data_IF_537385298161
#
_entry.id   IF_537385298161
#
_cell.length_a   1.000
_cell.length_b   1.000
_cell.length_c   1.000
_cell.angle_alpha   90.00
_cell.angle_beta   90.00
_cell.angle_gamma   90.00
#
_symmetry.space_group_name_H-M   'P 1'
#
loop_
_entity.id
_entity.type
_entity.pdbx_description
1 polymer ?
#
# COMPACT_ATOMS: atom_id res chain seq x y z
N UNK A 1 -94.76 -61.22 -20.36
CA UNK A 1 -94.35 -60.86 -19.08
C UNK A 1 -92.56 -60.61 -18.96
N UNK A 2 -92.26 -59.36 -18.82
CA UNK A 2 -92.71 -57.45 -18.57
C UNK A 2 -91.76 -56.98 -18.44
N UNK A 3 -91.85 -55.21 -19.16
CA UNK A 3 -90.76 -54.68 -18.36
C UNK A 3 -90.02 -54.41 -19.66
N UNK A 4 -89.73 -53.45 -20.18
CA UNK A 4 -89.04 -52.29 -21.17
C UNK A 4 -89.04 -51.14 -20.22
N UNK A 5 -87.86 -51.05 -20.12
CA UNK A 5 -87.15 -49.78 -19.72
C UNK A 5 -86.32 -48.61 -20.86
N UNK A 6 -86.35 -47.29 -20.67
CA UNK A 6 -85.58 -46.10 -21.47
C UNK A 6 -84.51 -45.66 -20.70
N UNK A 7 -83.16 -45.33 -21.40
CA UNK A 7 -82.73 -44.18 -20.97
C UNK A 7 -81.52 -43.99 -22.16
N UNK A 8 -82.45 -42.35 -22.67
CA UNK A 8 -81.42 -40.81 -23.24
C UNK A 8 -80.70 -40.66 -22.34
N UNK A 9 -79.76 -40.41 -22.80
CA UNK A 9 -77.94 -39.74 -21.92
C UNK A 9 -77.38 -38.75 -23.08
N UNK A 10 -77.98 -37.60 -23.72
CA UNK A 10 -77.02 -36.26 -23.48
C UNK A 10 -75.68 -36.60 -24.03
N UNK A 11 -75.19 -36.13 -25.51
CA UNK A 11 -74.48 -35.59 -26.50
C UNK A 11 -73.84 -34.39 -25.38
N UNK A 12 -72.37 -34.00 -24.94
CA UNK A 12 -72.42 -33.04 -24.21
C UNK A 12 -70.79 -33.11 -25.10
N UNK A 13 -70.34 -32.36 -24.99
CA UNK A 13 -68.14 -32.47 -25.33
C UNK A 13 -67.85 -31.88 -26.89
N UNK A 14 -67.85 -31.24 -27.83
CA UNK A 14 -67.14 -30.31 -28.61
C UNK A 14 -67.50 -29.44 -29.17
N UNK A 15 -66.81 -29.19 -27.95
CA UNK A 15 -66.13 -27.25 -28.15
C UNK A 15 -64.76 -26.81 -27.36
N UNK A 16 -63.94 -27.51 -28.43
CA UNK A 16 -62.14 -27.62 -28.26
C UNK A 16 -62.36 -26.79 -29.40
N UNK A 17 -61.83 -24.76 -28.57
CA UNK A 17 -60.96 -24.24 -29.62
C UNK A 17 -60.49 -24.32 -30.53
N UNK A 18 -61.31 -23.59 -31.64
CA UNK A 18 -60.78 -23.07 -32.68
C UNK A 18 -59.46 -21.78 -32.33
N UNK A 19 -58.40 -22.46 -31.90
CA UNK A 19 -57.05 -21.72 -31.78
C UNK A 19 -56.99 -21.69 -32.76
N UNK A 20 -56.59 -20.29 -33.67
CA UNK A 20 -56.18 -19.58 -34.85
C UNK A 20 -54.56 -19.49 -34.22
N UNK A 21 -53.96 -20.53 -35.42
CA UNK A 21 -52.79 -21.19 -35.94
C UNK A 21 -52.18 -19.72 -36.37
N UNK A 22 -51.65 -18.76 -35.82
CA UNK A 22 -50.58 -17.89 -36.53
C UNK A 22 -50.21 -18.33 -36.59
N UNK A 23 -49.25 -18.74 -37.85
CA UNK A 23 -47.82 -19.26 -38.25
C UNK A 23 -47.36 -18.09 -37.55
N UNK A 24 -46.49 -17.90 -36.55
CA UNK A 24 -45.46 -17.27 -36.29
C UNK A 24 -44.47 -17.11 -37.02
N UNK A 25 -44.35 -16.09 -38.26
CA UNK A 25 -43.04 -16.01 -39.31
C UNK A 25 -41.95 -16.23 -38.53
N UNK A 26 -40.79 -17.20 -38.29
CA UNK A 26 -39.73 -16.85 -37.12
C UNK A 26 -38.57 -16.39 -38.36
N UNK A 27 -38.61 -14.95 -37.19
CA UNK A 27 -37.59 -14.36 -38.08
C UNK A 27 -35.99 -14.83 -37.78
N UNK A 28 -35.78 -14.95 -38.53
CA UNK A 28 -33.72 -15.20 -38.37
C UNK A 28 -32.79 -14.24 -37.38
N UNK A 29 -32.43 -15.38 -35.94
CA UNK A 29 -31.40 -14.55 -35.63
C UNK A 29 -29.94 -13.93 -35.69
N UNK A 30 -30.33 -12.49 -35.65
CA UNK A 30 -29.09 -11.59 -35.79
C UNK A 30 -28.18 -11.61 -34.71
N UNK A 31 -27.36 -12.48 -34.52
CA UNK A 31 -26.59 -13.15 -33.13
C UNK A 31 -25.28 -11.78 -33.23
N UNK A 32 -25.10 -11.10 -34.17
CA UNK A 32 -23.92 -10.54 -34.61
C UNK A 32 -24.17 -9.06 -33.85
N UNK A 33 -25.50 -8.80 -34.41
CA UNK A 33 -25.92 -7.47 -33.52
C UNK A 33 -26.00 -7.48 -32.05
N UNK A 34 -26.88 -8.49 -31.76
CA UNK A 34 -27.08 -8.52 -30.24
C UNK A 34 -25.69 -9.04 -29.30
N UNK A 35 -25.29 -9.67 -29.83
CA UNK A 35 -23.69 -9.55 -28.96
C UNK A 35 -22.98 -8.21 -29.28
N UNK A 36 -22.98 -7.65 -30.12
CA UNK A 36 -22.11 -5.88 -29.78
C UNK A 36 -22.82 -5.28 -29.13
N UNK A 37 -24.39 -5.51 -29.27
CA UNK A 37 -25.46 -4.12 -28.35
C UNK A 37 -24.93 -4.96 -26.86
N UNK A 38 -24.57 -5.93 -26.39
CA UNK A 38 -24.52 -6.76 -25.52
C UNK A 38 -23.00 -6.17 -24.54
N UNK A 39 -22.22 -6.63 -25.55
CA UNK A 39 -20.56 -5.82 -25.35
C UNK A 39 -20.45 -4.68 -24.85
N UNK A 40 -21.34 -3.55 -25.61
CA UNK A 40 -21.26 -2.61 -25.49
C UNK A 40 -21.53 -1.81 -24.54
N UNK A 41 -22.95 -2.99 -23.85
CA UNK A 41 -23.71 -2.42 -22.63
C UNK A 41 -22.45 -2.87 -21.49
N UNK A 42 -22.43 -3.74 -21.14
CA UNK A 42 -21.57 -4.04 -20.45
C UNK A 42 -19.91 -3.54 -20.02
N UNK A 43 -19.71 -3.36 -21.63
CA UNK A 43 -18.20 -2.44 -21.37
C UNK A 43 -18.18 -0.80 -21.03
N UNK A 44 -19.81 -0.07 -21.25
CA UNK A 44 -20.31 1.09 -20.75
C UNK A 44 -20.55 1.48 -19.06
N UNK A 45 -20.97 0.07 -18.75
CA UNK A 45 -21.28 -0.08 -17.63
C UNK A 45 -19.95 -0.30 -16.63
N UNK A 46 -19.07 -0.87 -16.95
CA UNK A 46 -17.67 -1.35 -16.24
C UNK A 46 -16.97 -0.21 -16.71
N UNK A 47 -17.07 0.88 -17.28
CA UNK A 47 -15.97 2.27 -17.57
C UNK A 47 -16.70 2.95 -16.96
N UNK A 48 -18.01 3.14 -16.21
CA UNK A 48 -18.52 3.68 -15.53
C UNK A 48 -17.99 3.56 -13.67
N UNK A 49 -18.43 2.52 -13.58
CA UNK A 49 -17.90 1.70 -12.11
C UNK A 49 -16.50 1.70 -11.98
N UNK A 50 -15.90 1.43 -13.05
CA UNK A 50 -14.24 0.92 -12.75
C UNK A 50 -13.74 2.16 -12.79
N UNK A 51 -13.62 3.50 -13.37
CA UNK A 51 -13.38 4.34 -13.98
C UNK A 51 -13.67 5.90 -13.81
N UNK A 52 -14.70 5.52 -13.93
CA UNK A 52 -16.14 6.97 -13.32
C UNK A 52 -16.14 7.10 -12.36
N UNK A 53 -16.60 5.95 -10.95
CA UNK A 53 -16.38 6.31 -9.92
C UNK A 53 -15.32 6.60 -8.90
N UNK A 54 -14.54 5.85 -8.98
CA UNK A 54 -12.93 6.42 -8.75
C UNK A 54 -12.60 7.77 -8.42
N UNK A 55 -12.97 8.28 -10.25
CA UNK A 55 -12.39 9.62 -10.42
C UNK A 55 -13.21 10.38 -10.06
N UNK A 56 -14.80 10.54 -9.90
CA UNK A 56 -15.88 11.18 -8.98
C UNK A 56 -15.44 11.83 -7.67
N UNK A 57 -14.76 10.38 -6.43
CA UNK A 57 -14.54 10.10 -5.56
C UNK A 57 -12.82 10.80 -5.10
N UNK A 58 -12.54 10.83 -6.60
CA UNK A 58 -11.09 11.67 -6.08
C UNK A 58 -11.08 13.44 -5.98
N UNK A 59 -12.15 13.66 -7.02
CA UNK A 59 -12.69 15.30 -7.38
C UNK A 59 -13.70 15.57 -6.06
N UNK A 60 -14.14 14.63 -5.83
CA UNK A 60 -15.13 14.91 -4.86
C UNK A 60 -13.99 15.33 -3.44
N UNK A 61 -12.86 14.63 -3.08
CA UNK A 61 -12.35 14.67 -2.08
C UNK A 61 -11.50 15.94 -2.27
N UNK A 62 -10.68 16.39 -3.44
CA UNK A 62 -10.20 17.06 -4.25
C UNK A 62 -11.02 18.62 -3.73
N UNK A 63 -11.97 18.70 -4.05
CA UNK A 63 -12.72 19.92 -4.00
C UNK A 63 -13.47 20.09 -2.72
N UNK A 64 -13.19 21.21 -1.86
CA UNK A 64 -13.57 21.65 -0.48
C UNK A 64 -15.20 21.23 -0.17
N UNK A 65 -16.32 22.08 -0.93
CA UNK A 65 -17.48 21.86 -0.87
C UNK A 65 -18.03 20.60 -0.77
N UNK A 66 -17.77 19.52 -1.75
CA UNK A 66 -17.80 18.71 -1.77
C UNK A 66 -17.33 17.27 -1.20
N UNK A 67 -16.45 17.58 -0.36
CA UNK A 67 -15.57 16.46 0.85
C UNK A 67 -16.82 16.19 1.81
N UNK A 68 -16.16 15.08 2.43
CA UNK A 68 -17.08 14.07 2.93
C UNK A 68 -16.85 14.67 4.72
N UNK A 69 -17.45 15.03 5.43
CA UNK A 69 -17.20 15.47 6.88
C UNK A 69 -17.35 14.51 7.96
N UNK A 70 -16.96 14.25 9.24
CA UNK A 70 -16.88 13.63 10.31
C UNK A 70 -18.70 13.81 10.62
N UNK A 71 -19.07 15.45 10.95
CA UNK A 71 -20.67 15.05 11.03
C UNK A 71 -21.62 15.03 10.06
N UNK A 72 -21.37 15.06 8.51
CA UNK A 72 -22.21 15.27 7.89
C UNK A 72 -22.31 13.99 7.16
N UNK A 73 -21.31 13.56 6.83
CA UNK A 73 -20.58 12.37 5.80
C UNK A 73 -20.86 12.86 4.78
N UNK A 74 -21.25 12.61 3.44
CA UNK A 74 -21.03 13.00 1.76
C UNK A 74 -21.80 13.92 2.14
N UNK A 75 -22.05 14.75 0.98
CA UNK A 75 -23.25 15.74 0.55
C UNK A 75 -23.91 14.98 -0.24
N UNK A 76 -25.05 16.14 -0.57
CA UNK A 76 -26.14 15.45 -1.28
C UNK A 76 -25.96 15.59 -2.85
N UNK A 77 -24.74 16.14 -3.43
CA UNK A 77 -24.35 15.73 -4.43
C UNK A 77 -24.05 14.66 -4.53
N UNK A 78 -23.49 14.17 -3.53
CA UNK A 78 -22.69 12.32 -3.19
C UNK A 78 -23.64 11.37 -4.29
N UNK A 79 -25.03 11.65 -3.00
CA UNK A 79 -26.24 10.51 -3.39
C UNK A 79 -26.60 10.60 -4.33
N UNK A 80 -26.71 12.31 -5.05
CA UNK A 80 -27.30 12.57 -6.37
C UNK A 80 -26.72 11.64 -7.52
N UNK A 81 -25.24 11.45 -7.34
CA UNK A 81 -24.16 10.67 -8.37
C UNK A 81 -24.19 9.44 -7.92
N UNK A 82 -24.97 8.94 -6.58
CA UNK A 82 -24.81 7.46 -7.01
C UNK A 82 -26.53 6.83 -7.07
N UNK A 83 -27.33 7.66 -7.29
CA UNK A 83 -28.91 7.68 -7.70
C UNK A 83 -28.83 7.40 -9.23
N UNK A 84 -27.62 8.56 -9.81
CA UNK A 84 -27.44 8.21 -11.56
C UNK A 84 -26.48 7.26 -11.42
N UNK A 85 -25.77 6.79 -11.25
CA UNK A 85 -25.03 5.29 -11.26
C UNK A 85 -25.89 3.82 -11.39
N UNK A 86 -27.01 4.22 -9.95
CA UNK A 86 -28.15 3.07 -10.15
C UNK A 86 -28.61 3.11 -10.97
N UNK A 87 -29.24 4.42 -11.22
CA UNK A 87 -30.05 4.40 -12.28
C UNK A 87 -29.70 3.95 -13.76
N UNK A 88 -28.22 3.73 -14.17
CA UNK A 88 -27.57 3.97 -15.32
C UNK A 88 -27.40 1.87 -15.16
N UNK A 89 -26.90 1.61 -13.86
CA UNK A 89 -26.83 0.13 -13.60
C UNK A 89 -28.06 -0.60 -14.36
N UNK A 90 -29.23 -0.05 -13.86
CA UNK A 90 -30.65 -0.53 -14.05
C UNK A 90 -30.46 -0.42 -15.45
N UNK A 91 -30.31 0.61 -16.13
CA UNK A 91 -30.99 1.02 -17.50
C UNK A 91 -30.27 -0.09 -18.74
N UNK A 92 -28.50 -0.57 -18.19
CA UNK A 92 -27.51 -1.29 -18.78
C UNK A 92 -28.00 -2.03 -18.86
N UNK A 93 -28.02 -3.15 -17.16
CA UNK A 93 -28.27 -4.57 -17.11
C UNK A 93 -30.05 -4.62 -18.14
N UNK A 94 -31.05 -3.69 -18.19
CA UNK A 94 -32.44 -3.87 -18.96
C UNK A 94 -31.86 -4.26 -20.62
N UNK A 95 -30.34 -3.45 -21.02
CA UNK A 95 -30.40 -3.38 -22.13
C UNK A 95 -29.77 -4.65 -22.28
N UNK A 96 -28.57 -5.20 -22.05
CA UNK A 96 -28.25 -6.30 -22.07
C UNK A 96 -29.16 -7.29 -21.90
N UNK A 97 -29.81 -7.67 -21.10
CA UNK A 97 -30.67 -8.62 -21.23
C UNK A 97 -31.62 -8.63 -22.38
N UNK A 98 -32.42 -7.18 -23.01
CA UNK A 98 -32.71 -7.60 -24.30
C UNK A 98 -32.08 -8.03 -24.95
N UNK A 99 -30.89 -7.87 -25.21
CA UNK A 99 -29.84 -8.30 -26.11
C UNK A 99 -29.70 -9.61 -25.88
N UNK A 100 -29.33 -9.89 -24.77
CA UNK A 100 -29.58 -11.76 -24.76
C UNK A 100 -30.81 -12.37 -24.86
N UNK A 101 -31.59 -11.83 -24.34
CA UNK A 101 -33.69 -12.58 -24.65
C UNK A 101 -33.52 -12.60 -26.26
N UNK A 102 -32.56 -11.50 -27.52
CA UNK A 102 -32.63 -11.95 -28.69
C UNK A 102 -31.75 -12.66 -29.19
N UNK A 103 -31.13 -13.87 -28.54
CA UNK A 103 -30.23 -14.54 -28.84
C UNK A 103 -30.76 -16.11 -28.43
N UNK A 104 -31.88 -16.15 -27.27
CA UNK A 104 -32.25 -17.01 -26.96
C UNK A 104 -33.65 -17.54 -28.34
N UNK A 105 -33.28 -19.15 -28.92
CA UNK A 105 -34.44 -19.54 -29.48
C UNK A 105 -35.51 -19.53 -28.62
N UNK A 106 -37.32 -19.68 -29.69
CA UNK A 106 -38.15 -19.87 -28.97
C UNK A 106 -38.55 -20.94 -28.19
N UNK A 107 -37.76 -22.46 -28.56
CA UNK A 107 -37.67 -23.65 -27.43
C UNK A 107 -36.87 -23.60 -26.13
N UNK A 108 -35.95 -22.50 -26.41
CA UNK A 108 -34.83 -22.58 -25.45
C UNK A 108 -35.75 -21.63 -24.43
N UNK A 109 -36.47 -20.70 -24.44
CA UNK A 109 -37.09 -19.42 -23.96
C UNK A 109 -38.54 -20.41 -23.11
N UNK A 110 -39.09 -21.56 -23.89
CA UNK A 110 -39.95 -22.38 -22.81
C UNK A 110 -39.26 -23.26 -22.31
N UNK A 111 -38.18 -23.49 -22.34
CA UNK A 111 -37.30 -24.41 -21.21
C UNK A 111 -37.07 -23.78 -20.28
N UNK A 112 -36.38 -22.46 -19.98
CA UNK A 112 -36.26 -20.81 -19.28
C UNK A 112 -37.19 -20.43 -18.72
N UNK A 113 -38.60 -20.45 -18.75
CA UNK A 113 -39.86 -20.25 -18.77
C UNK A 113 -40.13 -21.50 -17.28
N UNK A 114 -40.29 -22.63 -17.67
CA UNK A 114 -40.76 -23.84 -17.13
C UNK A 114 -39.88 -23.75 -16.18
N UNK A 115 -38.59 -23.72 -16.30
CA UNK A 115 -37.66 -23.63 -15.07
C UNK A 115 -37.26 -22.86 -13.59
N UNK A 116 -38.61 -21.51 -14.42
CA UNK A 116 -38.47 -20.58 -13.48
C UNK A 116 -37.35 -19.48 -13.26
N UNK A 117 -36.84 -20.05 -14.47
CA UNK A 117 -35.30 -18.79 -14.43
C UNK A 117 -35.24 -17.18 -14.59
N UNK A 118 -37.30 -16.92 -15.61
CA UNK A 118 -37.15 -15.77 -16.23
C UNK A 118 -38.21 -15.10 -14.81
N UNK A 119 -38.35 -16.12 -13.91
CA UNK A 119 -39.39 -15.15 -12.46
C UNK A 119 -38.00 -15.30 -11.63
N UNK A 120 -37.16 -16.08 -11.53
CA UNK A 120 -35.64 -15.40 -10.85
C UNK A 120 -35.55 -14.33 -10.80
N UNK A 121 -35.53 -13.83 -12.33
CA UNK A 121 -34.36 -13.01 -12.25
C UNK A 121 -35.12 -11.84 -11.87
N UNK A 122 -36.16 -11.16 -11.22
CA UNK A 122 -36.42 -10.14 -11.10
C UNK A 122 -35.73 -10.02 -9.41
N UNK A 123 -35.55 -11.22 -8.57
CA UNK A 123 -34.50 -11.20 -7.23
C UNK A 123 -32.77 -10.83 -7.57
N UNK A 124 -32.60 -11.53 -9.11
CA UNK A 124 -31.05 -11.29 -8.82
C UNK A 124 -30.40 -9.75 -9.61
N UNK A 125 -31.52 -8.66 -9.60
CA UNK A 125 -31.79 -7.76 -10.29
C UNK A 125 -31.23 -6.79 -9.13
N UNK A 126 -31.96 -6.83 -8.07
CA UNK A 126 -32.35 -6.47 -6.95
C UNK A 126 -31.10 -6.91 -5.95
N UNK A 127 -30.39 -8.18 -6.40
CA UNK A 127 -29.06 -8.70 -5.78
C UNK A 127 -27.87 -7.91 -6.28
N UNK A 128 -27.85 -7.59 -7.53
CA UNK A 128 -26.84 -6.67 -8.55
C UNK A 128 -27.15 -5.40 -8.13
N UNK A 129 -28.31 -4.51 -7.39
CA UNK A 129 -28.19 -3.26 -7.49
C UNK A 129 -27.48 -3.70 -5.82
N UNK A 130 -27.86 -4.16 -4.73
CA UNK A 130 -27.25 -4.03 -3.67
C UNK A 130 -25.45 -4.45 -3.78
N UNK A 131 -25.21 -5.61 -4.58
CA UNK A 131 -24.03 -5.76 -5.22
C UNK A 131 -23.30 -4.02 -5.43
N UNK A 132 -23.91 -3.37 -6.21
CA UNK A 132 -23.23 -2.61 -6.76
C UNK A 132 -23.14 -0.86 -5.62
N UNK A 133 -24.22 -0.78 -4.59
CA UNK A 133 -24.30 -0.38 -3.29
C UNK A 133 -23.01 -0.70 -2.92
N UNK A 134 -23.05 -2.16 -2.59
CA UNK A 134 -22.09 -2.56 -1.72
C UNK A 134 -20.65 -1.95 -2.52
N UNK A 135 -20.64 -2.16 -3.47
CA UNK A 135 -18.92 -1.70 -3.71
C UNK A 135 -18.83 -0.51 -3.44
N UNK A 136 -19.70 0.46 -3.75
CA UNK A 136 -19.99 2.21 -3.75
C UNK A 136 -19.40 2.20 -2.16
N UNK A 137 -19.86 1.96 -1.13
CA UNK A 137 -19.57 2.14 -0.16
C UNK A 137 -18.28 1.28 0.26
N UNK A 138 -17.56 0.51 -0.10
CA UNK A 138 -16.33 -0.35 -0.11
C UNK A 138 -15.12 1.49 -0.85
N UNK A 139 -15.34 1.42 -1.33
CA UNK A 139 -14.72 2.96 -1.99
C UNK A 139 -14.65 3.75 -1.46
N UNK A 140 -16.11 4.57 -1.00
CA UNK A 140 -16.39 5.43 -0.20
C UNK A 140 -15.92 5.81 0.97
N UNK A 141 -16.01 4.25 1.75
CA UNK A 141 -15.37 4.61 3.08
C UNK A 141 -13.88 4.96 3.79
N UNK A 142 -12.98 4.69 2.44
CA UNK A 142 -11.27 5.00 3.48
C UNK A 142 -11.85 6.74 3.27
N UNK A 143 -12.53 7.34 1.98
CA UNK A 143 -12.21 8.85 2.28
C UNK A 143 -13.19 9.21 3.33
N UNK A 144 -14.36 8.69 3.65
CA UNK A 144 -14.94 9.16 4.49
C UNK A 144 -14.05 8.88 6.28
N UNK A 145 -13.19 8.19 6.09
CA UNK A 145 -12.55 7.58 7.49
C UNK A 145 -11.37 8.57 7.20
N UNK A 146 -10.66 8.84 6.60
CA UNK A 146 -9.37 9.91 6.03
C UNK A 146 -10.17 11.19 6.37
N UNK A 147 -11.40 11.79 6.19
CA UNK A 147 -12.10 13.13 6.65
C UNK A 147 -12.31 13.02 8.27
N UNK A 148 -12.76 12.19 8.62
CA UNK A 148 -13.06 11.60 10.13
C UNK A 148 -11.61 11.88 10.91
N UNK A 149 -10.64 11.81 10.57
CA UNK A 149 -9.36 11.62 10.93
C UNK A 149 -8.48 13.12 11.28
N UNK A 150 -9.16 13.88 9.94
CA UNK A 150 -8.50 15.10 10.36
C UNK A 150 -9.50 15.80 10.52
N UNK A 151 -10.53 16.01 11.04
CA UNK A 151 -11.77 16.60 11.89
C UNK A 151 -11.76 16.23 13.25
N UNK A 152 -11.03 14.82 13.36
CA UNK A 152 -10.63 14.95 15.02
C UNK A 152 -9.27 13.66 15.29
N UNK A 153 -8.11 14.72 15.23
CA UNK A 153 -6.75 13.18 14.99
C UNK A 153 -6.48 13.03 16.40
N UNK A 154 -7.56 12.79 17.42
CA UNK A 154 -7.50 12.29 18.86
C UNK A 154 -8.20 10.79 18.85
N UNK A 155 -8.68 10.87 17.65
CA UNK A 155 -9.52 9.41 17.75
C UNK A 155 -9.56 9.16 16.73
N UNK A 156 -8.23 8.62 15.43
CA UNK A 156 -8.23 8.18 14.52
C UNK A 156 -8.77 7.15 14.15
N UNK A 157 -9.99 7.22 13.09
CA UNK A 157 -11.30 6.19 12.58
C UNK A 157 -10.55 5.22 11.58
N UNK A 158 -9.22 5.70 11.15
CA UNK A 158 -8.74 4.93 9.66
C UNK A 158 -7.85 4.10 10.50
N UNK A 159 -7.32 4.53 12.07
CA UNK A 159 -6.49 3.34 12.66
C UNK A 159 -7.21 2.26 13.19
N UNK A 160 -8.44 2.58 13.52
CA UNK A 160 -9.78 1.36 14.36
C UNK A 160 -10.42 1.13 12.89
N UNK A 161 -10.54 1.25 11.70
CA UNK A 161 -10.76 0.63 10.61
C UNK A 161 -9.53 -0.58 10.48
N UNK A 162 -8.46 -0.16 10.37
CA UNK A 162 -7.62 -0.69 10.10
C UNK A 162 -7.50 -1.82 10.59
N UNK A 163 -7.20 -1.55 12.25
CA UNK A 163 -7.36 -2.56 13.57
C UNK A 163 -8.60 -3.48 13.07
N UNK A 164 -9.61 -3.05 12.77
CA UNK A 164 -10.94 -3.51 12.29
C UNK A 164 -10.38 -4.87 11.19
N UNK A 165 -9.40 -4.30 10.59
CA UNK A 165 -9.41 -5.44 9.16
C UNK A 165 -7.92 -6.45 9.58
N UNK A 166 -7.75 -6.22 10.81
CA UNK A 166 -6.81 -7.27 11.22
C UNK A 166 -7.36 -7.99 12.02
N UNK A 167 -8.66 -7.68 12.57
CA UNK A 167 -9.44 -9.50 13.03
C UNK A 167 -10.01 -10.00 12.49
N UNK A 168 -9.73 -9.52 10.90
CA UNK A 168 -10.97 -10.47 10.13
C UNK A 168 -9.97 -11.74 9.85
N UNK A 169 -9.94 -12.70 9.96
CA UNK A 169 -9.90 -14.15 10.19
C UNK A 169 -8.92 -14.47 8.47
N UNK A 170 -7.73 -14.96 8.69
CA UNK A 170 -6.93 -15.61 6.87
C UNK A 170 -6.59 -14.06 6.50
N UNK A 171 -7.71 -12.82 6.22
CA UNK A 171 -7.14 -11.99 5.41
C UNK A 171 -6.59 -11.05 6.13
N UNK A 172 -6.87 -10.26 7.13
CA UNK A 172 -7.05 -9.45 7.88
C UNK A 172 -5.17 -9.52 8.00
N UNK A 173 -4.50 -10.62 8.31
CA UNK A 173 -3.29 -10.66 8.61
C UNK A 173 -2.32 -10.58 7.77
N UNK A 174 -2.74 -11.38 6.57
CA UNK A 174 -1.83 -10.95 5.26
C UNK A 174 -2.06 -9.43 4.62
N UNK A 175 -3.30 -9.14 5.02
CA UNK A 175 -3.56 -7.60 4.31
C UNK A 175 -2.68 -6.25 5.53
N UNK A 176 -2.81 -6.42 6.58
CA UNK A 176 -1.86 -6.07 7.70
C UNK A 176 -0.05 -6.28 7.74
N UNK A 177 0.06 -7.27 6.94
CA UNK A 177 1.43 -7.81 6.63
C UNK A 177 1.74 -6.83 5.48
N UNK A 178 1.15 -6.56 4.48
CA UNK A 178 1.16 -5.68 3.52
C UNK A 178 1.51 -4.39 3.55
N UNK A 179 0.84 -4.05 4.74
CA UNK A 179 0.35 -2.53 5.11
C UNK A 179 0.96 -2.70 7.00
N UNK A 180 1.69 -2.93 6.84
CA UNK A 180 2.92 -2.74 8.34
C UNK A 180 3.58 -1.08 7.87
N UNK A 181 3.27 -0.31 8.57
CA UNK A 181 3.31 0.97 8.64
C UNK A 181 4.83 1.10 9.28
N UNK A 182 5.65 2.04 8.38
CA UNK A 182 7.27 1.64 8.71
C UNK A 182 7.61 3.37 8.25
N UNK A 183 8.85 3.63 9.20
CA UNK A 183 9.31 4.85 9.55
C UNK A 183 10.70 4.79 8.71
N UNK A 184 10.91 5.55 8.18
CA UNK A 184 12.42 5.90 7.89
C UNK A 184 12.87 6.53 9.18
N UNK A 185 14.42 6.13 9.59
CA UNK A 185 15.18 6.81 10.56
C UNK A 185 16.80 6.99 9.95
N UNK A 186 17.89 7.01 11.29
CA UNK A 186 18.66 7.28 11.40
C UNK A 186 19.22 7.17 12.49
N UNK A 187 20.36 6.38 12.51
CA UNK A 187 21.10 5.96 13.85
C UNK A 187 22.88 6.12 13.83
N UNK A 188 23.38 7.36 14.60
CA UNK A 188 24.67 7.42 14.58
C UNK A 188 25.62 7.09 16.07
N UNK A 189 26.72 6.32 15.96
CA UNK A 189 27.29 5.98 17.01
C UNK A 189 28.85 5.59 16.61
N UNK A 190 29.33 6.22 16.38
CA UNK A 190 30.74 6.53 15.61
C UNK A 190 31.00 6.24 14.18
N UNK A 191 32.05 5.57 13.67
CA UNK A 191 32.05 5.12 12.71
C UNK A 191 31.23 3.87 11.95
N UNK A 192 30.68 4.79 11.00
CA UNK A 192 29.60 4.08 10.38
C UNK A 192 29.12 2.31 10.22
N UNK A 193 30.42 1.96 9.87
CA UNK A 193 30.82 0.62 9.41
C UNK A 193 30.20 -0.28 10.36
N UNK A 194 30.27 -0.37 11.41
CA UNK A 194 30.19 -1.63 12.79
C UNK A 194 28.49 -1.05 12.76
N UNK A 195 28.27 -0.01 12.60
CA UNK A 195 26.79 0.37 12.99
C UNK A 195 25.95 -0.19 11.49
N UNK A 196 26.17 -0.23 10.76
CA UNK A 196 25.98 -0.75 9.26
C UNK A 196 25.69 -2.36 9.12
N UNK A 197 26.49 -2.46 9.77
CA UNK A 197 26.59 -4.19 10.23
C UNK A 197 25.98 -4.93 11.48
N UNK A 198 25.91 -4.21 12.07
CA UNK A 198 25.27 -4.63 13.73
C UNK A 198 23.19 -4.22 13.15
N UNK A 199 22.88 -3.12 12.51
CA UNK A 199 21.13 -2.82 11.56
C UNK A 199 21.26 -4.46 10.86
N UNK A 200 21.99 -4.46 9.96
CA UNK A 200 22.23 -6.13 8.75
C UNK A 200 21.92 -6.55 9.49
N UNK A 201 22.58 -6.99 10.54
CA UNK A 201 22.32 -8.42 11.50
C UNK A 201 20.87 -8.12 12.27
N UNK A 202 20.60 -6.82 13.09
CA UNK A 202 18.88 -6.89 13.39
C UNK A 202 18.12 -7.24 12.32
N UNK A 203 17.79 -6.51 10.48
CA UNK A 203 17.23 -6.19 9.36
C UNK A 203 16.85 -8.09 9.44
N UNK A 204 18.41 -9.01 9.32
CA UNK A 204 18.01 -9.88 9.23
C UNK A 204 17.29 -11.09 10.39
N UNK A 205 18.01 -10.84 11.37
CA UNK A 205 17.39 -11.76 12.57
C UNK A 205 15.95 -11.00 13.69
N UNK A 206 15.15 -9.85 13.06
CA UNK A 206 14.17 -9.29 13.70
C UNK A 206 13.23 -9.17 12.60
N UNK A 207 13.77 -8.87 11.59
CA UNK A 207 12.92 -9.00 10.48
C UNK A 207 12.28 -9.95 9.93
N UNK A 208 13.34 -10.94 9.62
CA UNK A 208 13.67 -11.93 8.14
C UNK A 208 13.83 -11.53 6.73
N UNK A 209 14.87 -9.95 7.39
CA UNK A 209 15.02 -9.55 5.59
C UNK A 209 16.51 -10.07 5.04
N UNK A 210 16.66 -10.17 4.11
CA UNK A 210 17.17 -10.71 3.53
C UNK A 210 18.32 -9.67 2.30
N UNK A 211 19.19 -10.11 1.10
CA UNK A 211 19.36 -9.39 0.14
C UNK A 211 18.61 -8.68 -0.20
N UNK A 212 17.65 -8.92 -1.03
CA UNK A 212 16.32 -8.10 -1.49
C UNK A 212 15.64 -7.32 -0.93
N UNK A 213 15.57 -7.32 0.25
CA UNK A 213 14.57 -6.65 1.51
C UNK A 213 15.58 -5.55 2.32
N UNK A 214 17.00 -5.91 2.90
CA UNK A 214 17.48 -4.95 3.38
C UNK A 214 17.67 -3.60 3.50
N UNK A 215 17.43 -2.85 3.97
CA UNK A 215 17.32 -1.31 3.81
C UNK A 215 18.03 -0.49 4.26
N UNK A 216 19.11 -1.29 5.51
CA UNK A 216 20.20 0.22 5.96
C UNK A 216 21.36 0.07 5.27
N UNK A 217 21.50 1.79 4.99
CA UNK A 217 22.56 2.14 4.31
C UNK A 217 23.61 3.43 4.83
N UNK A 218 24.84 3.62 4.74
CA UNK A 218 25.77 4.38 5.62
C UNK A 218 25.26 5.46 5.32
N UNK A 219 25.47 6.85 5.55
CA UNK A 219 25.36 8.42 4.81
C UNK A 219 25.84 8.77 6.28
N UNK A 220 25.35 10.45 5.89
CA UNK A 220 25.58 11.51 6.61
C UNK A 220 24.49 12.38 6.78
N UNK A 221 24.54 13.20 8.81
CA UNK A 221 23.09 13.39 8.70
C UNK A 221 23.50 14.23 9.53
N UNK A 222 22.42 15.85 10.19
CA UNK A 222 22.25 16.18 11.12
C UNK A 222 23.66 17.00 11.16
N UNK A 223 23.93 18.18 9.76
CA UNK A 223 24.44 19.45 9.39
C UNK A 223 23.49 19.94 9.07
N UNK A 224 24.43 21.36 9.07
CA UNK A 224 23.39 22.19 8.81
C UNK A 224 23.61 23.24 7.22
N UNK A 225 24.71 22.20 6.47
CA UNK A 225 25.15 22.63 4.82
C UNK A 225 25.20 21.52 3.90
N UNK A 226 25.16 21.42 3.08
CA UNK A 226 25.60 20.91 1.61
C UNK A 226 27.00 21.69 0.63
N UNK A 227 27.37 20.65 0.27
CA UNK A 227 28.12 21.46 -0.48
C UNK A 227 27.76 21.90 -2.13
N UNK A 228 28.84 22.38 -2.61
CA UNK A 228 27.92 23.09 -3.74
C UNK A 228 26.77 22.42 -5.11
N UNK A 229 27.04 20.90 -5.00
CA UNK A 229 26.18 20.24 -5.71
C UNK A 229 25.11 20.09 -4.93
N UNK A 230 24.58 20.47 -3.78
CA UNK A 230 23.76 19.83 -3.14
C UNK A 230 24.04 18.57 -2.10
N UNK A 231 25.15 18.09 -2.22
CA UNK A 231 25.57 16.57 -1.05
C UNK A 231 26.46 16.59 -0.21
N UNK A 232 26.32 16.22 0.91
CA UNK A 232 27.10 15.84 1.77
C UNK A 232 28.53 14.35 1.27
N UNK A 233 29.30 14.62 1.06
CA UNK A 233 30.29 13.55 0.67
C UNK A 233 31.31 13.30 1.67
N UNK A 234 32.24 12.45 1.75
CA UNK A 234 33.22 11.92 2.57
C UNK A 234 33.82 12.67 2.76
N UNK A 235 34.69 13.43 1.87
CA UNK A 235 35.71 14.63 1.82
C UNK A 235 35.10 16.13 2.86
N UNK A 236 33.70 16.31 2.61
CA UNK A 236 33.52 17.37 3.36
C UNK A 236 32.49 17.50 4.49
N UNK A 237 31.66 16.49 4.05
CA UNK A 237 31.09 15.88 5.28
C UNK A 237 31.02 16.65 6.54
N UNK A 238 31.92 16.31 7.55
CA UNK A 238 32.71 17.25 8.76
C UNK A 238 32.85 18.75 8.44
N UNK A 239 32.99 18.82 7.29
CA UNK A 239 33.36 20.99 7.39
C UNK A 239 31.65 20.83 7.35
N UNK A 240 30.95 20.37 6.59
CA UNK A 240 29.42 20.73 6.61
C UNK A 240 28.51 20.25 7.45
N UNK A 241 29.30 19.63 8.72
CA UNK A 241 28.76 19.58 10.14
C UNK A 241 27.94 18.40 10.51
N UNK A 242 28.15 17.58 9.11
CA UNK A 242 27.44 16.32 9.19
C UNK A 242 28.13 15.20 10.08
N UNK A 243 27.42 14.36 10.79
CA UNK A 243 27.86 12.86 11.18
C UNK A 243 27.78 11.76 10.64
N UNK A 244 28.47 10.55 10.80
CA UNK A 244 28.32 9.57 10.36
C UNK A 244 26.91 8.82 10.81
N UNK A 245 26.52 8.42 9.91
CA UNK A 245 24.91 7.78 10.62
C UNK A 245 24.38 6.58 9.60
N UNK A 246 23.42 5.52 10.01
CA UNK A 246 22.95 4.46 9.05
C UNK A 246 21.84 4.87 9.01
N UNK A 247 21.05 4.58 7.83
CA UNK A 247 19.27 5.42 7.59
C UNK A 247 19.15 3.95 7.12
N UNK A 248 17.95 3.69 7.76
CA UNK A 248 17.11 2.78 7.06
C UNK A 248 15.64 2.70 7.52
N UNK A 249 14.89 1.48 7.24
CA UNK A 249 12.88 1.94 7.00
C UNK A 249 12.93 1.14 8.10
N UNK A 250 12.09 1.51 9.37
CA UNK A 250 11.77 0.43 10.08
C UNK A 250 10.76 0.08 10.52
N UNK A 251 9.75 -1.11 10.47
CA UNK A 251 8.10 -1.40 11.10
C UNK A 251 7.63 -0.68 12.31
N UNK A 252 6.81 0.10 12.20
CA UNK A 252 6.57 0.89 13.53
C UNK A 252 6.48 0.10 15.15
N UNK A 253 5.82 -1.65 14.83
CA UNK A 253 5.61 -2.48 15.33
C UNK A 253 7.21 -2.84 16.62
N UNK A 254 8.65 -2.74 15.43
CA UNK A 254 9.65 -3.25 15.50
C UNK A 254 11.13 -2.14 16.17
N UNK A 255 10.16 -1.11 15.91
CA UNK A 255 11.37 0.28 16.75
C UNK A 255 11.40 -0.09 18.04
N UNK A 256 11.00 -0.15 18.70
CA UNK A 256 11.57 -0.71 20.05
C UNK A 256 12.75 -1.53 19.83
N UNK A 257 12.32 -2.47 19.55
CA UNK A 257 13.72 -3.47 19.22
C UNK A 257 15.12 -3.44 18.92
N UNK A 258 15.01 -2.10 17.51
CA UNK A 258 15.69 -1.59 16.40
C UNK A 258 16.44 -0.47 17.57
N UNK A 259 15.92 0.16 18.67
CA UNK A 259 16.12 1.25 19.62
C UNK A 259 17.26 0.33 20.45
N UNK A 260 16.52 -0.61 21.13
CA UNK A 260 17.83 -1.53 21.92
C UNK A 260 18.99 -2.55 21.38
N UNK A 261 19.44 -2.19 19.78
CA UNK A 261 20.21 -2.35 19.13
C UNK A 261 21.23 -1.21 18.99
N UNK A 262 20.37 0.21 19.03
CA UNK A 262 21.54 1.60 18.76
C UNK A 262 21.97 1.27 20.64
N UNK A 263 21.08 1.23 21.28
CA UNK A 263 21.91 1.59 22.45
C UNK A 263 22.83 0.72 23.24
N UNK A 264 22.63 -0.95 22.58
CA UNK A 264 23.75 -1.72 22.64
C UNK A 264 24.88 -1.56 21.59
N UNK A 265 25.07 -0.56 21.06
CA UNK A 265 26.60 -0.17 20.46
C UNK A 265 27.36 0.67 21.46
N UNK A 266 26.91 1.18 22.51
CA UNK A 266 27.72 1.88 23.29
C UNK A 266 28.31 1.18 24.35
N UNK A 267 29.68 1.04 24.42
CA UNK A 267 30.42 0.46 25.87
C UNK A 267 30.34 1.64 26.86
N UNK A 268 29.95 1.09 27.79
CA UNK A 268 29.52 2.16 28.50
C UNK A 268 28.37 3.49 28.66
N UNK A 269 29.46 4.54 28.22
CA UNK A 269 28.66 5.82 27.65
C UNK A 269 29.54 5.99 26.64
N UNK A 270 30.48 5.59 25.57
CA UNK A 270 31.02 5.69 24.82
C UNK A 270 30.73 4.87 24.34
N UNK A 271 31.19 5.26 22.35
CA UNK A 271 31.30 4.10 20.87
C UNK A 271 32.44 3.61 21.29
N UNK A 272 32.15 2.43 20.66
CA UNK A 272 33.17 1.36 20.43
C UNK A 272 34.88 1.87 19.12
N UNK A 273 34.58 2.83 19.12
CA UNK A 273 35.79 3.38 17.93
C UNK A 273 36.48 4.53 18.76
N UNK A 274 36.69 4.31 20.16
CA UNK A 274 37.19 5.91 20.72
C UNK A 274 38.48 6.55 20.24
N UNK A 275 38.82 5.80 19.18
CA UNK A 275 39.99 6.56 18.58
C UNK A 275 39.39 7.70 17.21
N UNK A 276 38.04 7.42 16.69
CA UNK A 276 37.61 8.06 15.97
C UNK A 276 36.92 9.66 16.76
N UNK A 277 37.57 10.86 16.67
CA UNK A 277 37.44 11.70 17.52
C UNK A 277 37.06 12.87 17.00
N UNK A 278 36.21 13.56 17.07
CA UNK A 278 35.26 14.34 16.41
C UNK A 278 33.66 14.13 16.22
N UNK A 279 33.41 15.94 15.83
CA UNK A 279 31.62 15.97 15.71
C UNK A 279 31.52 14.79 14.54
N UNK A 280 32.33 14.76 13.64
CA UNK A 280 31.66 13.61 12.63
C UNK A 280 31.42 12.18 13.02
N UNK A 281 31.76 12.07 14.56
CA UNK A 281 31.38 10.52 15.12
C UNK A 281 30.60 10.59 16.39
N UNK A 282 29.73 11.89 16.20
CA UNK A 282 28.76 11.67 17.39
C UNK A 282 27.33 10.95 17.34
N UNK A 283 27.39 10.89 18.91
CA UNK A 283 25.61 9.47 19.09
C UNK A 283 24.53 10.56 18.47
N UNK A 284 23.88 10.22 17.41
CA UNK A 284 22.96 10.93 16.51
C UNK A 284 21.62 9.97 16.31
N UNK A 285 20.42 10.11 16.92
CA UNK A 285 19.28 9.81 16.15
C UNK A 285 18.28 10.59 15.21
N UNK A 286 18.06 10.94 13.89
CA UNK A 286 17.12 11.18 12.88
C UNK A 286 15.62 10.52 13.04
N UNK A 287 14.74 11.17 13.45
CA UNK A 287 12.98 10.45 13.55
C UNK A 287 12.27 11.87 12.98
N UNK A 288 11.00 11.65 12.53
CA UNK A 288 10.48 12.81 11.90
C UNK A 288 9.64 12.97 13.60
N UNK A 289 9.73 14.59 13.18
CA UNK A 289 9.28 15.48 13.60
C UNK A 289 10.48 15.62 15.51
N UNK A 290 11.86 14.76 15.20
CA UNK A 290 12.72 15.06 15.85
C UNK A 290 12.68 14.98 17.47
N UNK A 291 12.79 15.74 18.09
CA UNK A 291 12.77 15.42 20.01
C UNK A 291 11.37 15.77 20.45
N UNK A 292 10.38 15.84 19.47
CA UNK A 292 9.08 16.05 19.76
C UNK A 292 8.48 15.00 19.39
N UNK A 293 8.90 13.60 18.63
CA UNK A 293 8.43 12.42 18.02
C UNK A 293 8.28 11.84 19.07
N UNK A 294 7.02 11.23 18.81
CA UNK A 294 6.48 9.85 20.09
C UNK A 294 7.35 8.73 20.03
N UNK A 295 8.17 8.59 17.97
CA UNK A 295 8.70 7.67 17.93
C UNK A 295 9.95 7.56 18.82
N UNK A 296 10.54 8.50 18.79
CA UNK A 296 11.92 8.93 20.16
C UNK A 296 11.54 8.33 21.18
N UNK A 297 10.37 8.58 21.55
CA UNK A 297 10.08 7.85 23.52
C UNK A 297 10.05 6.48 23.07
N UNK A 298 9.72 6.28 22.10
CA UNK A 298 9.75 4.43 21.75
C UNK A 298 11.36 3.77 21.72
N UNK A 299 12.15 4.67 21.24
CA UNK A 299 13.37 4.45 21.08
C UNK A 299 14.14 4.46 22.45
N UNK A 300 13.39 5.46 23.14
CA UNK A 300 14.48 5.71 24.19
C UNK A 300 14.06 4.72 25.32
N UNK A 301 12.64 4.46 25.65
CA UNK A 301 11.97 3.40 26.60
C UNK A 301 13.25 1.89 25.99
N UNK A 302 13.66 1.78 25.40
CA UNK A 302 14.72 0.85 25.19
C UNK A 302 15.83 0.42 25.72
N UNK A 303 16.20 1.88 26.27
CA UNK A 303 17.62 1.83 27.17
C UNK A 303 16.95 1.38 28.68
N UNK A 304 15.70 1.19 28.91
CA UNK A 304 15.93 0.76 30.45
C UNK A 304 16.42 -0.47 30.83
N UNK A 305 16.67 -2.05 30.15
CA UNK A 305 17.46 -2.95 29.79
C UNK A 305 18.84 -2.89 30.07
N UNK A 306 19.67 -2.18 28.98
CA UNK A 306 20.83 -1.33 29.38
C UNK A 306 21.26 -0.72 30.15
N UNK A 307 20.53 0.24 31.04
CA UNK A 307 20.62 1.51 31.55
C UNK A 307 20.86 0.48 32.94
N UNK A 308 20.12 -0.62 33.29
CA UNK A 308 20.20 -1.44 34.62
C UNK A 308 21.66 -1.93 34.48
N UNK A 309 21.91 -2.80 33.34
CA UNK A 309 23.22 -3.73 33.24
C UNK A 309 24.53 -2.69 33.40
N UNK A 310 24.37 -1.56 32.92
CA UNK A 310 26.00 -0.72 32.30
C UNK A 310 26.17 0.56 33.60
N UNK A 311 24.59 1.01 33.98
CA UNK A 311 24.72 2.02 34.54
C UNK A 311 24.39 3.45 33.98
N UNK A 312 24.58 3.05 32.75
CA UNK A 312 23.92 4.65 31.93
C UNK A 312 22.91 4.47 31.59
N UNK A 313 22.47 6.22 31.77
CA UNK A 313 21.30 6.33 31.40
C UNK A 313 21.79 7.53 30.06
N UNK A 314 21.87 7.52 28.81
CA UNK A 314 21.70 8.52 28.00
C UNK A 314 20.89 9.76 28.14
N UNK A 315 21.10 10.91 28.06
CA UNK A 315 20.23 11.93 27.95
C UNK A 315 19.83 11.95 26.36
N UNK A 316 19.27 12.62 26.01
CA UNK A 316 18.71 12.70 24.79
C UNK A 316 18.26 14.14 24.56
N UNK A 317 18.77 15.16 23.42
CA UNK A 317 18.51 16.53 23.63
C UNK A 317 18.55 16.60 21.85
N UNK A 318 17.82 17.37 21.76
CA UNK A 318 17.55 18.13 20.17
C UNK A 318 18.71 18.21 19.74
N UNK A 319 19.47 18.18 18.21
CA UNK A 319 20.41 18.88 17.72
C UNK A 319 19.88 20.03 16.77
N UNK A 320 20.83 20.81 16.45
CA UNK A 320 20.81 21.97 16.18
C UNK A 320 21.48 22.09 14.86
N UNK A 321 21.78 21.04 14.24
CA UNK A 321 23.15 21.26 13.42
C UNK A 321 24.72 21.47 13.78
N UNK A 322 25.41 20.50 13.49
CA UNK A 322 27.03 21.05 13.72
C UNK A 322 27.16 20.87 15.15
N UNK A 323 26.55 19.67 15.75
CA UNK A 323 26.52 19.93 17.16
C UNK A 323 27.66 19.25 17.54
N UNK A 324 28.43 19.23 18.53
CA UNK A 324 29.50 18.58 19.31
C UNK A 324 29.63 17.35 19.09
N UNK A 325 30.80 16.53 19.29
CA UNK A 325 31.13 15.15 20.03
C UNK A 325 30.43 14.53 21.28
N UNK A 326 29.90 13.60 20.88
CA UNK A 326 29.57 12.76 22.29
C UNK A 326 30.85 12.10 23.00
N UNK A 327 31.77 11.89 22.42
CA UNK A 327 32.66 11.21 23.02
C UNK A 327 32.97 11.62 24.80
N UNK A 328 32.79 10.54 25.34
CA UNK A 328 32.79 10.32 26.70
C UNK A 328 31.73 11.21 27.77
N UNK A 329 30.64 11.49 26.91
CA UNK A 329 29.18 12.06 27.55
C UNK A 329 28.09 11.03 27.58
N UNK A 330 27.63 10.49 28.00
CA UNK A 330 26.31 10.11 27.93
C UNK A 330 25.41 10.91 27.58
N UNK A 331 25.02 11.16 26.28
CA UNK A 331 24.40 12.02 25.28
C UNK A 331 24.40 12.00 24.17
N UNK A 332 23.36 12.06 23.52
CA UNK A 332 22.57 11.41 22.41
C UNK A 332 22.05 12.91 21.79
N UNK A 333 22.53 13.26 20.19
CA UNK A 333 21.83 14.27 19.91
C UNK A 333 20.38 13.84 19.47
N UNK A 334 19.15 14.46 18.96
CA UNK A 334 18.08 14.29 18.25
C UNK A 334 17.57 15.28 17.21
N UNK A 335 17.60 14.41 15.71
CA UNK A 335 17.47 15.85 14.85
C UNK A 335 15.97 14.63 14.11
N UNK A 336 15.35 16.65 14.14
CA UNK A 336 13.88 16.34 12.90
C UNK A 336 14.67 15.73 11.06
N UNK A 337 13.74 14.85 10.78
CA UNK A 337 14.60 14.26 9.68
C UNK A 337 14.23 15.41 8.20
N UNK A 338 12.93 15.76 8.63
CA UNK A 338 12.89 17.04 7.71
C UNK A 338 13.40 18.25 7.92
N UNK A 339 14.41 18.31 8.95
CA UNK A 339 14.78 19.60 8.58
C UNK A 339 16.64 19.25 8.32
N UNK A 340 16.78 17.45 8.66
CA UNK A 340 18.31 17.34 8.77
C UNK A 340 17.98 15.94 7.99
N UNK A 341 17.65 16.25 6.33
CA UNK A 341 17.84 14.88 6.03
C UNK A 341 18.69 13.82 5.93
N UNK A 342 18.90 12.96 5.33
CA UNK A 342 20.22 11.92 5.37
C UNK A 342 20.52 11.62 4.20
N UNK A 343 21.58 11.76 3.57
CA UNK A 343 22.71 11.70 2.65
C UNK A 343 23.50 10.50 2.41
N UNK A 344 22.79 9.93 1.71
CA UNK A 344 23.66 8.26 1.68
C UNK A 344 25.15 8.72 1.10
N UNK A 345 25.72 8.00 1.38
CA UNK A 345 27.52 7.70 1.56
C UNK A 345 27.88 6.90 0.15
N UNK A 346 29.07 7.05 -0.10
CA UNK A 346 29.79 7.05 -1.16
C UNK A 346 29.38 5.37 -1.39
N UNK A 347 29.35 4.19 -2.52
CA UNK A 347 28.75 3.32 -2.95
C UNK A 347 30.22 2.58 -2.00
N UNK A 348 31.50 2.79 -1.86
CA UNK A 348 32.95 1.89 -1.03
C UNK A 348 32.47 2.20 0.15
N UNK A 349 31.84 2.76 0.71
CA UNK A 349 31.52 2.76 1.88
C UNK A 349 30.44 2.34 2.56
N UNK A 350 29.53 1.11 1.61
CA UNK A 350 28.43 0.57 1.82
C UNK A 350 29.32 -0.87 1.61
N UNK A 351 28.43 -1.52 2.84
CA UNK A 351 28.63 -3.13 3.24
C UNK A 351 30.47 -3.15 3.89
N UNK A 352 30.64 -2.18 4.08
CA UNK A 352 32.66 -2.35 4.16
C UNK A 352 32.73 -2.72 5.71
N UNK A 353 34.20 -3.36 6.07
CA UNK A 353 34.26 -4.05 6.88
C UNK A 353 34.69 -2.72 7.91
N UNK A 354 34.67 -3.56 9.55
CA UNK A 354 35.00 -2.36 10.54
C UNK A 354 36.77 -2.66 11.13
N UNK A 355 37.39 -1.60 10.67
CA UNK A 355 38.76 -1.60 11.07
C UNK A 355 39.26 -1.95 12.57
N UNK A 356 38.25 -2.04 13.36
CA UNK A 356 39.47 -2.73 14.63
C UNK A 356 39.29 -4.00 14.67
N UNK A 357 40.91 -4.68 14.96
CA UNK A 357 41.12 -5.97 14.79
C UNK A 357 40.25 -6.93 14.85
N UNK A 358 39.92 -8.07 14.29
CA UNK A 358 39.01 -8.74 14.18
C UNK A 358 37.60 -8.14 13.25
N UNK A 359 37.58 -7.14 13.42
CA UNK A 359 36.34 -6.25 12.28
C UNK A 359 36.06 -6.84 10.76
N UNK A 360 36.56 -7.93 10.24
CA UNK A 360 36.57 -8.06 8.88
C UNK A 360 34.99 -8.99 8.81
N UNK A 361 34.00 -8.31 8.03
CA UNK A 361 33.13 -9.51 7.91
C UNK A 361 33.12 -10.68 7.38
N UNK A 362 31.93 -11.42 7.32
CA UNK A 362 31.92 -12.28 6.13
C UNK A 362 32.12 -11.48 4.55
N UNK A 363 32.28 -12.15 3.31
CA UNK A 363 32.41 -11.81 2.10
C UNK A 363 30.61 -12.21 1.98
N UNK A 364 29.98 -12.41 2.33
CA UNK A 364 28.69 -12.18 1.92
C UNK A 364 27.98 -11.43 2.29
N UNK A 365 28.41 -10.69 3.34
CA UNK A 365 27.83 -8.99 3.79
C UNK A 365 28.64 -7.86 3.11
N UNK A 366 29.78 -8.18 2.47
CA UNK A 366 30.59 -7.05 1.91
C UNK A 366 29.97 -7.10 0.39
N UNK A 367 29.48 -8.35 -0.54
CA UNK A 367 28.51 -8.43 -1.46
C UNK A 367 27.29 -8.32 -1.58
N UNK A 368 26.48 -7.58 -0.53
CA UNK A 368 25.54 -7.20 0.04
C UNK A 368 25.89 -5.96 -1.26
N UNK A 369 26.64 -4.79 -1.29
CA UNK A 369 27.03 -3.87 -2.29
C UNK A 369 26.52 -4.13 -3.74
N UNK A 370 26.64 -5.30 -4.46
CA UNK A 370 26.55 -5.64 -5.83
C UNK A 370 24.91 -5.88 -5.72
N UNK A 371 24.56 -6.46 -4.88
CA UNK A 371 22.76 -7.00 -4.72
C UNK A 371 22.01 -5.79 -4.87
N UNK A 372 22.32 -4.62 -3.91
CA UNK A 372 21.80 -3.55 -4.08
C UNK A 372 22.17 -2.29 -4.72
N UNK A 373 23.06 -2.37 -5.58
CA UNK A 373 23.19 -1.59 -6.78
C UNK A 373 22.53 -2.41 -7.71
N UNK A 374 22.46 -3.80 -8.17
CA UNK A 374 21.75 -4.30 -9.13
C UNK A 374 20.44 -4.02 -9.63
N UNK A 375 19.55 -3.96 -8.09
CA UNK A 375 17.95 -3.67 -8.19
C UNK A 375 18.09 -1.89 -7.70
N UNK A 376 18.76 -1.52 -7.56
CA UNK A 376 19.06 0.36 -7.71
C UNK A 376 18.63 1.06 -6.31
N UNK A 377 18.61 0.23 -5.14
CA UNK A 377 18.30 0.97 -3.86
C UNK A 377 19.67 1.30 -3.52
N UNK A 378 20.76 1.05 -3.96
CA UNK A 378 22.04 1.88 -3.88
C UNK A 378 22.59 2.40 -5.43
N UNK A 379 22.39 3.50 -4.82
CA UNK A 379 22.95 4.20 -6.25
C UNK A 379 24.24 5.29 -6.17
N UNK A 380 24.28 5.47 -7.00
CA UNK A 380 26.25 6.43 -7.13
C UNK A 380 25.49 7.85 -6.53
N UNK A 381 26.19 8.46 -5.39
CA UNK A 381 26.07 10.29 -5.20
C UNK A 381 26.75 10.95 -5.41
N UNK A 382 27.63 10.55 -7.29
CA UNK A 382 28.28 11.44 -7.83
C UNK A 382 29.18 12.18 -6.69
N UNK A 383 29.25 11.59 -5.38
CA UNK A 383 30.67 12.44 -5.03
C UNK A 383 32.06 11.67 -5.59
N UNK A 384 33.29 12.29 -5.17
CA UNK A 384 34.36 11.98 -5.99
C UNK A 384 34.77 10.91 -6.07
N UNK A 385 35.93 9.73 -6.69
CA UNK A 385 35.68 8.70 -6.65
C UNK A 385 34.57 7.44 -6.51
N UNK A 386 33.35 8.24 -6.23
CA UNK A 386 32.27 7.36 -6.03
C UNK A 386 31.53 6.89 -7.72
N UNK A 387 32.35 5.72 -8.29
CA UNK A 387 32.46 5.71 -9.65
C UNK A 387 31.11 5.00 -9.50
N UNK A 388 29.94 5.91 -10.29
CA UNK A 388 28.59 5.39 -11.12
C UNK A 388 29.24 3.82 -12.29
N UNK A 389 29.83 3.19 -12.04
CA UNK A 389 29.58 1.98 -13.01
C UNK A 389 28.34 1.55 -13.96
N UNK A 390 28.03 1.77 -14.63
CA UNK A 390 26.64 2.01 -15.43
C UNK A 390 25.89 0.56 -15.38
N UNK A 391 25.39 0.80 -14.26
CA UNK A 391 24.23 -0.79 -14.71
C UNK A 391 23.07 0.00 -15.86
N UNK A 392 23.36 -0.36 -16.31
CA UNK A 392 22.27 -0.67 -17.80
C UNK A 392 21.25 0.08 -17.09
N UNK A 393 20.59 1.22 -17.66
CA UNK A 393 19.07 0.77 -17.02
C UNK A 393 17.76 -0.31 -17.16
N UNK A 394 18.38 -1.55 -16.81
CA UNK A 394 16.62 -2.20 -16.98
C UNK A 394 16.05 -2.05 -16.70
N UNK A 395 15.37 -0.84 -17.09
CA UNK A 395 13.73 -0.84 -16.70
C UNK A 395 13.05 -2.05 -15.91
N UNK A 396 12.73 -2.07 -14.98
CA UNK A 396 11.38 -3.33 -15.22
C UNK A 396 10.13 -2.91 -15.67
N UNK A 397 10.43 -3.31 -17.17
CA UNK A 397 9.27 -3.06 -17.78
C UNK A 397 8.23 -4.27 -17.49
N UNK A 398 8.31 -4.38 -16.08
CA UNK A 398 7.09 -4.96 -15.67
C UNK A 398 5.73 -4.67 -15.33
N UNK A 399 5.15 -3.22 -15.36
CA UNK A 399 4.02 -2.90 -15.06
C UNK A 399 3.46 -2.53 -16.90
N UNK A 400 4.25 -2.98 -18.12
CA UNK A 400 3.57 -2.63 -19.19
C UNK A 400 3.23 -3.72 -19.76
N UNK A 401 3.78 -4.85 -19.69
CA UNK A 401 3.32 -6.46 -20.37
C UNK A 401 2.03 -6.92 -19.99
N UNK A 402 1.46 -6.34 -18.92
CA UNK A 402 0.09 -6.91 -18.08
C UNK A 402 -0.91 -5.92 -19.01
N UNK A 403 -0.68 -5.16 -19.36
CA UNK A 403 -1.47 -3.90 -20.16
C UNK A 403 -1.39 -4.36 -21.53
N UNK A 404 -0.12 -5.05 -22.03
CA UNK A 404 -0.59 -5.75 -23.21
C UNK A 404 -0.89 -6.71 -24.21
N UNK A 405 -1.24 -7.50 -22.78
CA UNK A 405 -2.00 -8.76 -23.21
C UNK A 405 -3.26 -8.53 -23.23
N UNK A 406 -3.68 -7.64 -22.54
CA UNK A 406 -5.15 -7.12 -22.30
C UNK A 406 -5.95 -6.36 -23.41
N UNK A 407 -4.97 -5.97 -24.39
CA UNK A 407 -5.29 -4.78 -25.50
C UNK A 407 -5.31 -6.20 -26.79
N UNK A 408 -4.34 -6.77 -26.79
CA UNK A 408 -4.43 -7.16 -27.90
C UNK A 408 -5.10 -8.73 -28.69
N UNK A 409 -5.83 -9.17 -27.17
CA UNK A 409 -6.87 -10.37 -27.43
C UNK A 409 -8.11 -10.04 -27.83
N UNK A 410 -8.66 -8.41 -28.54
CA UNK A 410 -9.69 -8.13 -29.15
C UNK A 410 -9.52 -7.44 -30.52
N UNK A 411 -8.44 -7.93 -31.53
CA UNK A 411 -8.57 -7.76 -32.98
C UNK A 411 -7.92 -9.05 -33.87
N UNK A 412 -8.68 -10.10 -33.62
CA UNK A 412 -8.89 -11.40 -34.22
C UNK A 412 -10.10 -11.92 -34.12
#
# INVERSE_FOLDING_TARGET
MGSTTSAESRGQYSKMNRQTTSSVIWQPLDAKRSMSQLEGSMSLHALLLWVGMPVCLAVQNLIPPLRPTCASGFSNWSFLLLLLVEAHHIYQERKAWTAVRDLITPPELSVLRQLGILRMRLRHVILGILEDVDLYMDFAFPFVALACDRDDPSNPMTEHWAEAWRQVPILGHLLAKIEEESVFVYFGSGCFWHVQHAFIEAEANLLGRNASTYTSLTGYAGGNSVNGDGKACYNDYAQLGHTEVVGLTIPLSRLPDFGAVFWSLFVGKDRVDVMDIGADYRAAIGVPGGISSSLLQTVNASQASRAQRDGWWFEVRAGNGDDYDTLGKALVWVYDTALYPFYQAEVYHQFHDDFLPGGNYPQEYNDLVHALREDGRLTSTGCPRDQASAVSAAHPVVLSIVLLFAVYRHTQ
#
